data_IF_641107841142
#
_entry.id   IF_641107841142
#
_cell.length_a   1.000
_cell.length_b   1.000
_cell.length_c   1.000
_cell.angle_alpha   90.00
_cell.angle_beta   90.00
_cell.angle_gamma   90.00
#
_symmetry.space_group_name_H-M   'P 1'
#
loop_
_entity.id
_entity.type
_entity.pdbx_description
1 polymer ?
#
# COMPACT_ATOMS: atom_id res chain seq x y z
N UNK A 1 -52.41 -2.86 19.27
CA UNK A 1 -51.09 -2.83 18.26
C UNK A 1 -50.62 -1.99 18.98
N UNK A 2 -50.44 -1.24 19.85
CA UNK A 2 -49.35 -0.18 20.82
C UNK A 2 -48.32 -1.32 21.88
N UNK A 3 -49.06 -3.11 22.52
CA UNK A 3 -48.63 -3.99 23.05
C UNK A 3 -48.14 -4.82 22.40
N UNK A 4 -48.65 -4.77 21.26
CA UNK A 4 -47.62 -5.57 20.07
C UNK A 4 -46.11 -5.31 19.71
N UNK A 5 -46.11 -3.94 19.25
CA UNK A 5 -44.79 -3.21 18.80
C UNK A 5 -43.91 -3.53 20.08
N UNK A 6 -44.27 -3.33 21.32
CA UNK A 6 -43.65 -3.17 22.37
C UNK A 6 -43.09 -4.84 22.74
N UNK A 7 -43.73 -5.67 22.85
CA UNK A 7 -43.66 -7.42 22.68
C UNK A 7 -42.27 -7.53 21.45
N UNK A 8 -42.71 -7.09 20.42
CA UNK A 8 -41.61 -7.01 19.17
C UNK A 8 -40.67 -6.03 19.08
N UNK A 9 -40.44 -5.43 20.45
CA UNK A 9 -39.49 -4.10 19.63
C UNK A 9 -39.09 -3.47 18.84
N UNK A 10 -40.44 -3.24 18.24
CA UNK A 10 -40.65 -2.69 16.93
C UNK A 10 -41.32 -1.19 17.31
N UNK A 11 -40.55 -0.03 16.72
CA UNK A 11 -41.35 1.32 16.62
C UNK A 11 -42.60 1.39 15.88
N UNK A 12 -44.10 2.30 16.66
CA UNK A 12 -45.22 2.25 16.40
C UNK A 12 -45.44 2.21 14.91
N UNK A 13 -44.34 3.37 14.40
CA UNK A 13 -44.49 3.90 13.02
C UNK A 13 -43.56 3.24 12.13
N UNK A 14 -43.26 2.38 12.55
CA UNK A 14 -42.49 1.76 11.55
C UNK A 14 -43.64 -0.01 11.04
N UNK A 15 -44.53 -0.38 12.26
CA UNK A 15 -45.52 -1.23 12.01
C UNK A 15 -46.72 -0.47 10.83
N UNK A 16 -47.21 0.64 11.21
CA UNK A 16 -47.73 0.72 9.84
C UNK A 16 -47.40 0.98 8.60
N UNK A 17 -46.05 1.02 8.13
CA UNK A 17 -45.31 1.54 6.99
C UNK A 17 -45.42 -0.15 6.06
N UNK A 18 -46.40 0.17 4.92
CA UNK A 18 -46.30 -0.80 3.84
C UNK A 18 -45.27 -0.96 3.28
N UNK A 19 -44.75 -2.42 3.01
CA UNK A 19 -43.28 -2.59 2.12
C UNK A 19 -43.89 -1.74 0.49
N UNK A 20 -42.74 -0.39 0.36
CA UNK A 20 -42.52 0.03 -0.82
C UNK A 20 -42.24 -1.67 -1.98
N UNK A 21 -42.75 -1.71 -2.98
CA UNK A 21 -42.52 -2.67 -3.85
C UNK A 21 -41.13 -1.83 -4.77
N UNK A 22 -40.14 -2.70 -4.43
CA UNK A 22 -38.79 -2.10 -5.11
C UNK A 22 -38.82 -1.68 -6.27
N UNK A 23 -38.74 -0.81 -6.58
CA UNK A 23 -37.97 0.19 -7.75
C UNK A 23 -37.40 -0.67 -8.35
N UNK A 24 -37.57 -1.37 -10.21
CA UNK A 24 -36.93 -2.34 -10.68
C UNK A 24 -35.92 -1.81 -10.83
N UNK A 25 -35.78 -0.42 -11.33
CA UNK A 25 -34.53 0.43 -11.57
C UNK A 25 -33.39 0.53 -10.81
N UNK A 26 -33.88 0.90 -9.50
CA UNK A 26 -32.83 1.07 -8.39
C UNK A 26 -32.36 -0.47 -8.37
N UNK A 27 -33.53 -1.80 -8.13
CA UNK A 27 -32.31 -3.14 -8.46
C UNK A 27 -31.74 -3.55 -9.17
N UNK A 28 -31.77 -2.94 -10.72
CA UNK A 28 -31.03 -3.10 -11.56
C UNK A 28 -29.61 -2.50 -11.10
N UNK A 29 -29.77 -1.11 -11.00
CA UNK A 29 -28.58 -0.32 -10.43
C UNK A 29 -27.71 -0.78 -9.50
N UNK A 30 -28.53 -1.24 -8.39
CA UNK A 30 -28.11 -1.69 -7.36
C UNK A 30 -26.94 -3.34 -7.43
N UNK A 31 -27.54 -4.11 -8.06
CA UNK A 31 -26.87 -5.40 -8.79
C UNK A 31 -25.45 -4.82 -9.78
N UNK A 32 -26.06 -3.93 -10.39
CA UNK A 32 -24.84 -3.32 -11.64
C UNK A 32 -23.54 -2.65 -10.39
N UNK A 33 -23.80 -2.16 -9.11
CA UNK A 33 -22.91 -1.71 -8.23
C UNK A 33 -22.28 -2.90 -7.38
N UNK A 34 -22.89 -4.19 -7.22
CA UNK A 34 -22.54 -5.17 -6.55
C UNK A 34 -21.27 -5.83 -7.53
N UNK A 35 -21.87 -6.29 -8.74
CA UNK A 35 -20.65 -6.74 -9.72
C UNK A 35 -19.56 -5.90 -9.58
N UNK A 36 -19.54 -4.74 -9.94
CA UNK A 36 -18.28 -3.63 -9.85
C UNK A 36 -17.90 -3.64 -8.15
N UNK A 37 -18.32 -3.88 -7.08
CA UNK A 37 -17.64 -3.64 -6.29
C UNK A 37 -16.78 -5.08 -5.83
N UNK A 38 -17.83 -6.76 -6.37
CA UNK A 38 -17.08 -7.50 -6.48
C UNK A 38 -15.65 -7.69 -7.22
N UNK A 39 -15.85 -6.83 -8.45
CA UNK A 39 -14.74 -6.52 -9.75
C UNK A 39 -13.74 -6.09 -8.47
N UNK A 40 -13.76 -5.01 -8.42
CA UNK A 40 -12.92 -4.18 -7.49
C UNK A 40 -12.37 -5.05 -6.47
N UNK A 41 -12.92 -5.49 -5.67
CA UNK A 41 -12.38 -6.42 -4.39
C UNK A 41 -11.64 -7.79 -5.03
N UNK A 42 -11.74 -8.19 -5.60
CA UNK A 42 -11.24 -9.38 -6.42
C UNK A 42 -9.50 -8.99 -7.04
N UNK A 43 -9.33 -7.51 -7.65
CA UNK A 43 -8.45 -6.85 -7.91
C UNK A 43 -7.89 -6.29 -6.89
N UNK A 44 -8.25 -5.69 -5.82
CA UNK A 44 -8.04 -4.98 -4.85
C UNK A 44 -8.63 -5.16 -3.20
N UNK A 45 -8.10 -6.67 -2.74
CA UNK A 45 -8.44 -7.20 -2.05
C UNK A 45 -8.91 -5.90 -0.51
N UNK A 46 -7.88 -5.45 -0.05
CA UNK A 46 -8.04 -4.42 0.94
C UNK A 46 -8.76 -3.12 0.64
N UNK A 47 -9.22 -3.24 -0.18
CA UNK A 47 -9.88 -1.67 -0.66
C UNK A 47 -11.42 -1.62 -0.02
N UNK A 48 -11.39 -1.03 1.27
CA UNK A 48 -12.28 -0.57 1.52
C UNK A 48 -13.31 0.30 1.33
N UNK A 49 -14.82 0.86 2.02
CA UNK A 49 -15.15 1.23 1.59
C UNK A 49 -15.62 2.69 0.52
N UNK A 50 -14.47 3.65 1.24
CA UNK A 50 -13.68 4.65 1.24
C UNK A 50 -13.06 4.40 -0.51
N UNK A 51 -12.17 3.40 -0.44
CA UNK A 51 -11.39 3.44 -1.78
C UNK A 51 -12.47 2.97 -2.98
N UNK A 52 -13.15 1.88 -2.78
CA UNK A 52 -14.43 1.27 -3.66
C UNK A 52 -15.52 2.84 -4.05
N UNK A 53 -15.75 3.81 -3.42
CA UNK A 53 -16.52 4.89 -3.44
C UNK A 53 -15.68 5.85 -4.78
N UNK A 54 -14.10 5.72 -4.47
CA UNK A 54 -12.91 6.82 -5.75
C UNK A 54 -13.17 5.68 -6.80
N UNK A 55 -13.04 4.36 -6.73
CA UNK A 55 -12.80 3.50 -7.95
C UNK A 55 -14.25 3.09 -8.63
N UNK A 56 -15.18 3.28 -8.18
CA UNK A 56 -16.88 3.52 -8.45
C UNK A 56 -16.95 4.36 -9.20
N UNK A 57 -16.35 5.78 -8.72
CA UNK A 57 -16.89 7.36 -9.29
C UNK A 57 -15.90 7.05 -10.57
N UNK A 58 -14.91 6.93 -10.51
CA UNK A 58 -13.91 8.06 -11.49
C UNK A 58 -13.59 6.91 -12.31
N UNK A 59 -13.81 5.56 -12.49
CA UNK A 59 -13.36 4.37 -13.31
C UNK A 59 -14.47 4.16 -13.77
N UNK A 60 -15.78 3.66 -13.12
CA UNK A 60 -17.28 3.39 -13.34
C UNK A 60 -18.08 4.65 -13.54
N UNK A 61 -17.60 5.59 -13.71
CA UNK A 61 -18.72 6.60 -13.30
C UNK A 61 -20.05 6.77 -12.37
N UNK A 62 -20.20 5.70 -11.02
CA UNK A 62 -20.87 5.47 -10.68
C UNK A 62 -20.71 6.55 -9.22
N UNK A 63 -21.61 7.68 -9.07
CA UNK A 63 -21.83 8.28 -8.15
C UNK A 63 -22.69 7.30 -6.99
N UNK A 64 -21.70 6.69 -5.63
CA UNK A 64 -22.15 6.21 -4.74
C UNK A 64 -22.08 6.39 -3.19
N UNK A 65 -22.92 6.32 -2.51
CA UNK A 65 -22.75 6.28 -0.81
C UNK A 65 -21.96 6.01 -0.38
N UNK A 66 -21.16 6.01 0.59
CA UNK A 66 -20.48 5.71 1.38
C UNK A 66 -21.48 4.33 2.09
N UNK A 67 -22.66 5.04 2.71
CA UNK A 67 -23.49 3.74 3.34
C UNK A 67 -24.31 2.69 2.42
N UNK A 68 -24.31 2.94 1.32
CA UNK A 68 -24.80 1.92 0.30
C UNK A 68 -24.28 0.58 0.12
N UNK A 69 -22.62 1.89 -0.16
CA UNK A 69 -21.30 0.80 -0.36
C UNK A 69 -21.36 -0.18 0.45
N UNK A 70 -21.15 0.23 1.60
CA UNK A 70 -21.48 -0.70 2.91
C UNK A 70 -22.42 -1.72 2.88
N UNK A 71 -23.61 -1.55 2.24
CA UNK A 71 -24.34 -2.42 2.36
C UNK A 71 -24.27 -3.57 1.72
N UNK A 72 -24.01 -3.00 0.46
CA UNK A 72 -24.42 -3.96 -0.56
C UNK A 72 -22.54 -5.07 -0.56
N UNK A 73 -21.42 -4.65 0.11
CA UNK A 73 -20.44 -5.47 0.49
C UNK A 73 -21.03 -6.30 1.90
N UNK A 74 -21.65 -5.95 2.86
CA UNK A 74 -22.31 -7.10 3.57
C UNK A 74 -23.54 -8.25 2.89
N UNK A 75 -24.17 -7.71 2.33
CA UNK A 75 -25.48 -8.35 1.54
C UNK A 75 -24.33 -9.48 0.34
N UNK A 76 -23.38 -8.52 -0.15
CA UNK A 76 -22.56 -10.35 -0.89
C UNK A 76 -21.32 -10.92 0.00
N UNK A 77 -21.39 -10.56 1.05
CA UNK A 77 -20.19 -11.54 1.83
C UNK A 77 -19.19 -10.90 2.29
N UNK A 78 -18.52 -9.58 1.77
CA UNK A 78 -17.50 -8.85 0.94
C UNK A 78 -16.57 -8.44 2.18
N UNK A 79 -15.56 -8.49 2.85
CA UNK A 79 -15.29 -7.24 3.68
C UNK A 79 -13.59 -7.04 2.88
N UNK A 80 -13.17 -6.09 3.37
CA UNK A 80 -11.25 -5.61 3.18
C UNK A 80 -11.08 -6.24 3.76
N UNK A 81 -9.65 -7.25 3.43
CA UNK A 81 -8.95 -8.11 3.95
C UNK A 81 -8.00 -7.13 5.16
N UNK A 82 -7.35 -7.16 5.97
CA UNK A 82 -6.41 -6.45 6.71
C UNK A 82 -5.91 -7.35 7.72
N UNK A 83 -4.81 -7.36 7.55
CA UNK A 83 -3.61 -8.27 8.90
C UNK A 83 -3.64 -7.97 10.43
N UNK A 84 -3.58 -9.04 11.01
CA UNK A 84 -3.65 -9.54 12.39
C UNK A 84 -2.12 -8.19 13.02
N UNK A 85 -1.88 -8.04 13.75
CA UNK A 85 -0.99 -7.48 14.52
C UNK A 85 0.20 -8.55 14.83
N UNK A 86 1.68 -8.52 14.33
CA UNK A 86 2.65 -9.39 14.61
C UNK A 86 3.68 -8.64 15.45
N UNK A 87 4.31 -9.53 16.88
CA UNK A 87 5.56 -8.73 17.88
C UNK A 87 6.34 -9.64 17.63
N UNK A 88 7.67 -9.33 16.72
CA UNK A 88 8.99 -9.42 17.05
C UNK A 88 9.95 -8.77 17.23
N UNK A 89 11.29 -8.76 18.45
CA UNK A 89 12.22 -8.26 18.97
C UNK A 89 13.52 -8.19 18.17
N UNK A 90 14.78 -7.30 18.21
CA UNK A 90 15.57 -7.18 17.32
C UNK A 90 16.78 -7.44 17.94
N UNK A 91 17.87 -7.90 17.65
CA UNK A 91 19.76 -8.20 17.94
C UNK A 91 20.22 -6.76 18.16
N UNK A 92 21.47 -7.09 19.09
CA UNK A 92 22.66 -6.55 19.25
C UNK A 92 23.54 -5.65 18.20
N UNK A 93 24.01 -4.67 18.09
CA UNK A 93 25.49 -3.95 17.58
C UNK A 93 25.75 -4.37 15.61
N UNK A 94 25.36 -3.09 15.79
CA UNK A 94 26.02 -2.43 14.42
C UNK A 94 26.60 -0.59 13.94
N UNK A 95 26.92 -0.46 13.22
CA UNK A 95 27.08 1.06 12.85
C UNK A 95 25.87 1.59 12.83
N UNK A 96 25.74 3.13 13.56
CA UNK A 96 24.80 3.85 13.63
C UNK A 96 24.61 5.44 12.77
N UNK A 97 23.64 5.36 11.97
CA UNK A 97 23.71 7.07 11.36
C UNK A 97 22.70 7.59 11.57
N UNK A 98 23.25 8.88 11.63
CA UNK A 98 21.91 9.57 11.99
C UNK A 98 20.36 9.96 11.56
N UNK A 99 19.68 9.85 12.47
CA UNK A 99 18.35 10.23 11.83
C UNK A 99 18.00 11.63 11.45
N UNK A 100 17.51 11.74 9.81
CA UNK A 100 17.70 13.06 9.16
C UNK A 100 16.68 13.82 9.25
N UNK A 101 16.02 13.29 9.35
CA UNK A 101 14.41 13.44 9.30
C UNK A 101 13.44 13.71 10.27
N UNK A 102 13.96 14.27 11.71
CA UNK A 102 13.25 14.79 12.61
C UNK A 102 12.46 16.01 11.96
N UNK A 103 11.20 16.33 12.13
CA UNK A 103 11.02 17.77 11.56
C UNK A 103 10.98 17.73 10.42
N UNK A 104 11.23 17.18 9.71
CA UNK A 104 11.70 17.49 8.06
C UNK A 104 10.15 17.74 7.37
N UNK A 105 10.18 18.99 6.37
CA UNK A 105 9.08 18.38 5.45
C UNK A 105 9.64 17.73 4.57
N UNK A 106 8.98 16.96 3.85
CA UNK A 106 8.80 16.60 2.73
C UNK A 106 8.13 16.60 1.53
N UNK A 107 8.36 17.34 0.86
CA UNK A 107 7.33 18.48 0.27
C UNK A 107 7.35 17.76 -1.69
N UNK A 108 8.05 17.22 -2.44
CA UNK A 108 8.65 17.20 -3.73
C UNK A 108 9.24 15.70 -3.67
N UNK A 109 9.12 15.04 -4.66
CA UNK A 109 9.39 13.50 -4.91
C UNK A 109 11.18 13.61 -5.20
N UNK A 110 11.90 12.36 -4.87
CA UNK A 110 13.28 12.25 -4.48
C UNK A 110 13.75 13.05 -3.61
N UNK A 111 13.18 14.00 -3.11
CA UNK A 111 13.63 14.02 -1.53
C UNK A 111 14.45 13.67 -0.62
N UNK A 112 13.57 12.46 -0.43
CA UNK A 112 13.74 10.99 0.48
C UNK A 112 13.20 9.89 -0.11
N UNK A 113 14.07 8.73 0.13
CA UNK A 113 13.70 7.41 -0.03
C UNK A 113 13.71 6.65 1.01
N UNK A 114 12.86 5.82 1.57
CA UNK A 114 13.01 4.71 2.45
C UNK A 114 13.11 3.60 1.35
N UNK A 115 14.38 2.63 2.26
CA UNK A 115 14.58 1.42 1.76
C UNK A 115 14.07 0.38 3.10
N UNK A 116 14.22 -0.65 2.65
CA UNK A 116 13.63 -2.06 3.68
C UNK A 116 13.61 -3.19 2.73
N UNK A 117 13.93 -4.95 3.77
CA UNK A 117 13.78 -5.72 3.48
C UNK A 117 12.88 -6.67 4.05
N UNK A 118 11.73 -7.34 3.55
CA UNK A 118 11.00 -8.08 4.09
C UNK A 118 11.10 -9.89 3.83
N UNK A 119 10.99 -10.76 4.02
CA UNK A 119 10.52 -12.20 4.18
C UNK A 119 9.29 -12.15 3.11
N UNK A 120 9.40 -13.40 1.83
CA UNK A 120 8.18 -13.58 1.36
C UNK A 120 8.17 -14.94 1.70
N UNK A 121 7.09 -15.69 1.93
CA UNK A 121 6.96 -17.35 2.36
C UNK A 121 6.62 -17.38 0.82
N UNK A 122 7.36 -19.14 0.81
CA UNK A 122 7.42 -19.88 -0.49
C UNK A 122 7.15 -21.56 0.28
N UNK A 123 6.69 -22.00 -1.03
CA UNK A 123 5.88 -23.61 -0.45
C UNK A 123 7.38 -24.10 0.13
N UNK A 124 8.42 -23.93 -0.43
CA UNK A 124 9.90 -24.54 -0.17
C UNK A 124 10.62 -23.36 0.58
N UNK A 125 10.38 -22.91 1.47
CA UNK A 125 11.43 -21.71 1.80
C UNK A 125 10.49 -20.49 2.05
N UNK A 126 11.88 -19.40 1.44
CA UNK A 126 11.23 -18.27 1.67
C UNK A 126 12.09 -17.11 0.77
N UNK A 127 11.94 -16.35 0.27
CA UNK A 127 12.40 -15.39 -0.13
C UNK A 127 12.57 -13.81 0.45
N UNK A 128 13.51 -13.14 -0.11
CA UNK A 128 13.51 -11.49 0.22
C UNK A 128 13.78 -10.67 -0.68
N UNK A 129 12.74 -10.07 -0.54
CA UNK A 129 12.32 -8.51 -1.06
C UNK A 129 12.85 -7.25 -0.21
N UNK A 130 13.48 -6.65 -1.11
CA UNK A 130 14.26 -5.50 -1.06
C UNK A 130 13.35 -4.18 -1.51
N UNK A 131 12.42 -3.29 -1.26
CA UNK A 131 11.95 -2.17 -1.98
C UNK A 131 12.08 -1.01 -1.55
N UNK A 132 12.12 0.11 -2.86
CA UNK A 132 12.26 1.23 -2.36
C UNK A 132 11.25 2.25 -2.69
N UNK A 133 10.90 3.28 -1.84
CA UNK A 133 9.69 3.95 -1.85
C UNK A 133 10.02 5.35 -1.58
N UNK A 134 9.79 6.02 -2.97
CA UNK A 134 9.79 7.69 -2.35
C UNK A 134 8.93 8.09 -1.33
N UNK A 135 8.96 8.93 -0.26
CA UNK A 135 8.27 9.39 0.48
C UNK A 135 7.13 9.84 0.50
N UNK A 136 7.79 10.93 -0.63
CA UNK A 136 6.67 12.30 -0.65
C UNK A 136 5.79 11.42 -1.14
N UNK A 137 5.40 10.75 -2.79
CA UNK A 137 4.79 10.23 -3.45
C UNK A 137 3.78 8.98 -3.47
N UNK A 138 4.93 8.40 -2.59
CA UNK A 138 4.61 6.67 -1.75
C UNK A 138 4.77 5.78 -3.26
N UNK A 139 5.24 6.30 -4.47
CA UNK A 139 5.80 5.42 -5.86
C UNK A 139 6.94 4.60 -5.47
N UNK A 140 6.71 3.53 -5.98
CA UNK A 140 7.85 2.61 -5.66
C UNK A 140 9.01 2.64 -6.80
N UNK A 141 9.65 3.25 -6.18
CA UNK A 141 10.94 3.84 -7.58
C UNK A 141 12.21 2.46 -7.89
N UNK A 142 12.21 1.34 -7.17
CA UNK A 142 12.93 0.22 -7.53
C UNK A 142 12.85 -0.85 -6.36
N UNK A 143 12.99 -2.11 -6.84
CA UNK A 143 12.32 -3.51 -6.16
C UNK A 143 13.57 -4.33 -6.62
N UNK A 144 14.03 -5.36 -5.77
CA UNK A 144 14.76 -6.73 -6.01
C UNK A 144 14.35 -7.53 -4.85
N UNK A 145 14.32 -8.99 -5.90
CA UNK A 145 13.78 -10.41 -5.39
C UNK A 145 14.99 -11.40 -5.04
N UNK A 146 15.62 -11.61 -4.25
CA UNK A 146 16.59 -12.41 -3.81
C UNK A 146 16.30 -13.60 -2.90
N UNK A 147 17.23 -14.53 -3.07
CA UNK A 147 16.96 -15.87 -2.26
C UNK A 147 18.04 -15.28 -0.95
N UNK A 148 18.89 -14.65 -1.24
CA UNK A 148 19.99 -14.19 0.06
C UNK A 148 19.98 -12.79 0.56
N UNK A 149 20.16 -12.63 2.11
CA UNK A 149 19.91 -11.33 2.82
C UNK A 149 21.35 -10.40 2.33
N UNK A 150 22.33 -10.62 1.27
CA UNK A 150 23.53 -10.38 1.02
C UNK A 150 22.61 -8.38 0.62
N UNK A 151 24.32 -7.78 0.71
CA UNK A 151 23.77 -6.34 0.48
C UNK A 151 23.84 -6.09 -0.89
N UNK A 152 24.26 -7.13 -2.15
CA UNK A 152 24.64 -7.09 -3.63
C UNK A 152 22.85 -6.54 -3.81
N UNK A 153 22.30 -7.56 -3.74
CA UNK A 153 20.80 -7.08 -4.25
C UNK A 153 20.09 -5.99 -4.08
N UNK A 154 20.46 -5.26 -2.96
CA UNK A 154 20.01 -4.30 -2.36
C UNK A 154 20.46 -3.15 -3.15
N UNK A 155 21.96 -3.44 -3.48
CA UNK A 155 22.52 -1.88 -4.12
C UNK A 155 22.51 -2.45 -5.63
N UNK A 156 22.38 -3.08 -6.27
CA UNK A 156 21.85 -3.57 -7.81
C UNK A 156 20.27 -2.34 -7.67
N UNK A 157 19.30 -3.18 -6.90
CA UNK A 157 18.13 -2.26 -6.55
C UNK A 157 17.99 -0.29 -6.86
N UNK A 158 18.98 -0.67 -5.99
CA UNK A 158 18.99 1.35 -5.99
C UNK A 158 19.96 1.28 -7.07
N UNK A 159 20.80 1.08 -7.83
CA UNK A 159 21.70 1.58 -9.31
C UNK A 159 20.61 1.81 -10.19
N UNK A 160 19.68 0.27 -9.96
CA UNK A 160 18.68 0.50 -10.87
C UNK A 160 17.77 1.35 -10.76
N UNK A 161 17.44 1.88 -9.24
CA UNK A 161 16.19 3.16 -9.24
C UNK A 161 16.59 4.53 -9.57
N UNK A 162 18.34 4.81 -9.67
CA UNK A 162 18.65 5.59 -9.60
C UNK A 162 18.93 6.31 -11.05
N UNK A 163 19.15 5.21 -11.67
CA UNK A 163 19.23 5.42 -13.58
C UNK A 163 17.84 5.70 -14.27
N UNK A 164 16.65 4.95 -13.56
CA UNK A 164 15.81 5.47 -13.86
C UNK A 164 14.73 6.18 -13.57
N UNK A 165 14.70 7.06 -12.34
CA UNK A 165 14.08 8.12 -11.24
C UNK A 165 15.12 9.20 -11.14
N UNK A 166 16.68 8.72 -10.96
CA UNK A 166 17.47 10.04 -10.64
C UNK A 166 17.87 9.93 -9.03
N UNK A 167 18.81 10.52 -8.43
CA UNK A 167 19.47 10.37 -7.65
C UNK A 167 18.30 11.40 -6.66
N UNK A 168 17.93 10.62 -5.29
CA UNK A 168 17.57 11.13 -4.37
C UNK A 168 18.29 12.22 -3.26
N UNK A 169 18.03 12.64 -2.74
CA UNK A 169 18.74 13.63 -1.28
C UNK A 169 19.19 13.18 -0.06
N UNK A 170 18.05 12.35 0.34
CA UNK A 170 18.49 11.02 1.59
C UNK A 170 17.69 9.84 1.45
N UNK A 171 18.83 8.85 1.61
CA UNK A 171 18.15 7.27 2.04
C UNK A 171 18.00 6.89 3.53
N UNK A 172 16.21 6.71 3.99
CA UNK A 172 15.94 6.10 5.31
C UNK A 172 16.17 4.52 4.95
N UNK A 173 16.74 3.84 5.81
CA UNK A 173 16.74 2.56 6.27
C UNK A 173 16.53 2.66 7.62
N UNK A 174 15.78 0.75 8.23
CA UNK A 174 15.88 0.55 9.34
C UNK A 174 17.94 -0.22 9.84
N UNK A 175 17.88 -0.79 10.81
CA UNK A 175 19.51 -1.10 11.50
C UNK A 175 19.01 -2.16 10.71
N UNK A 176 19.20 -2.47 9.69
CA UNK A 176 19.46 -4.00 8.35
C UNK A 176 20.80 -4.01 8.70
N UNK A 177 21.81 -5.35 8.50
CA UNK A 177 23.39 -5.51 8.22
C UNK A 177 23.40 -5.49 6.60
N UNK A 178 22.62 -5.53 5.94
CA UNK A 178 22.90 -5.41 4.50
C UNK A 178 22.82 -3.70 4.48
N UNK A 179 22.85 -2.68 5.11
CA UNK A 179 22.12 -1.14 4.85
C UNK A 179 23.41 -0.51 5.99
N UNK A 180 24.33 -1.26 6.59
CA UNK A 180 25.78 -0.92 6.88
C UNK A 180 26.52 -1.44 6.36
N UNK A 181 26.46 -2.56 5.12
CA UNK A 181 27.53 -2.88 4.68
C UNK A 181 28.23 -1.90 4.19
N UNK A 182 29.78 -2.16 4.01
CA UNK A 182 31.02 -1.13 3.21
C UNK A 182 30.54 -0.87 1.75
N UNK A 183 29.71 -2.13 0.62
CA UNK A 183 29.15 -1.86 -0.14
C UNK A 183 28.16 -0.77 -0.42
N UNK A 184 27.13 -0.99 0.30
CA UNK A 184 26.26 -0.08 0.59
C UNK A 184 26.51 1.16 1.02
N UNK A 185 27.05 1.49 1.98
CA UNK A 185 27.62 2.76 2.42
C UNK A 185 28.78 3.59 1.28
N UNK A 186 29.72 2.70 0.26
CA UNK A 186 30.26 3.17 -0.22
C UNK A 186 29.94 3.32 -1.75
N UNK A 187 28.61 2.56 -1.97
CA UNK A 187 27.80 3.32 -3.16
C UNK A 187 27.03 4.68 -2.46
N UNK A 188 26.37 4.76 -1.43
CA UNK A 188 25.64 5.82 -1.15
C UNK A 188 26.84 7.34 -1.32
N UNK A 189 27.75 6.83 -0.80
CA UNK A 189 28.93 8.19 -0.82
C UNK A 189 29.37 8.72 -1.95
N UNK A 190 29.51 7.37 -3.42
CA UNK A 190 29.88 7.37 -4.39
C UNK A 190 28.89 8.43 -5.41
N UNK A 191 27.57 8.32 -5.04
CA UNK A 191 26.07 8.95 -5.65
C UNK A 191 25.97 10.57 -4.81
N UNK A 192 27.08 10.42 -3.53
CA UNK A 192 26.16 12.06 -2.75
C UNK A 192 24.65 12.39 -1.93
N UNK A 193 24.63 10.83 -1.83
CA UNK A 193 23.21 10.33 -1.19
C UNK A 193 23.47 10.45 0.45
N UNK A 194 22.84 11.29 1.31
CA UNK A 194 22.87 11.35 2.70
C UNK A 194 22.21 10.03 3.07
N UNK A 195 22.98 9.06 4.05
CA UNK A 195 21.90 7.99 4.69
C UNK A 195 21.43 8.56 6.04
N UNK A 196 20.09 8.41 6.42
CA UNK A 196 19.84 8.25 7.28
C UNK A 196 19.30 6.85 7.81
N UNK A 197 19.31 6.45 9.32
CA UNK A 197 18.72 5.07 9.90
C UNK A 197 17.86 5.43 11.00
N UNK A 198 16.69 4.60 11.16
CA UNK A 198 15.69 5.16 11.99
C UNK A 198 16.56 4.65 13.50
N UNK A 199 15.95 5.29 14.25
CA UNK A 199 16.16 5.66 16.38
C UNK A 199 16.04 4.25 17.01
N UNK A 200 16.33 3.74 17.71
CA UNK A 200 16.13 2.97 18.65
C UNK A 200 14.59 3.63 19.67
N UNK A 201 13.32 2.89 19.18
CA UNK A 201 11.93 2.98 19.69
C UNK A 201 11.40 4.06 19.42
N UNK A 202 11.80 4.13 17.90
CA UNK A 202 10.74 5.16 16.84
C UNK A 202 10.22 4.38 15.75
N UNK A 203 8.88 3.56 16.08
CA UNK A 203 8.02 2.73 15.25
C UNK A 203 7.69 3.65 13.62
N UNK A 204 7.85 4.88 13.98
CA UNK A 204 7.37 6.11 12.83
C UNK A 204 8.08 6.38 11.91
N UNK A 205 9.12 5.98 11.85
CA UNK A 205 10.19 6.75 11.32
C UNK A 205 10.08 5.67 9.77
N UNK A 206 9.95 3.96 9.85
CA UNK A 206 10.02 3.74 8.35
C UNK A 206 8.59 3.23 8.04
N UNK A 207 7.29 3.57 8.79
CA UNK A 207 6.17 3.32 9.07
C UNK A 207 5.46 3.08 7.35
N UNK A 208 6.42 3.96 6.51
CA UNK A 208 5.88 4.16 5.19
C UNK A 208 6.02 2.99 4.20
N UNK A 209 7.13 2.51 4.47
CA UNK A 209 7.55 0.95 3.60
C UNK A 209 7.21 -0.39 4.24
N UNK A 210 6.91 -0.15 5.64
CA UNK A 210 6.20 -1.16 6.67
C UNK A 210 4.65 -1.26 6.29
N UNK A 211 3.92 -0.05 5.91
CA UNK A 211 2.74 -0.41 5.43
C UNK A 211 2.94 -0.29 4.04
N UNK A 212 3.33 0.11 2.96
CA UNK A 212 3.58 -0.82 2.03
C UNK A 212 3.12 -2.58 1.87
N UNK A 213 4.64 -2.95 2.49
CA UNK A 213 4.87 -4.06 2.36
C UNK A 213 3.66 -5.06 3.39
N UNK A 214 3.53 -4.33 3.89
CA UNK A 214 1.90 -5.36 4.87
C UNK A 214 0.71 -5.40 3.62
N UNK A 215 0.63 -4.16 2.74
CA UNK A 215 -0.70 -4.18 1.82
C UNK A 215 -0.21 -5.11 0.27
N UNK A 216 1.06 -5.64 0.20
CA UNK A 216 1.88 -5.92 -0.91
C UNK A 216 1.27 -7.73 0.25
N UNK A 217 1.72 -8.09 0.80
CA UNK A 217 1.66 -9.33 1.40
C UNK A 217 0.17 -9.62 1.65
N UNK A 218 -0.35 -8.78 1.92
CA UNK A 218 -2.16 -8.97 1.73
C UNK A 218 -2.90 -9.07 1.03
N UNK A 219 -2.48 -8.09 0.14
CA UNK A 219 -3.19 -8.07 -1.48
C UNK A 219 -2.89 -8.75 -2.34
N UNK A 220 -1.43 -9.48 -2.52
CA UNK A 220 -0.73 -10.15 -3.42
C UNK A 220 -0.19 -11.29 -2.70
N UNK A 221 0.86 -11.40 -1.61
CA UNK A 221 1.27 -12.72 -0.99
C UNK A 221 0.61 -13.46 -0.64
N UNK A 222 -0.58 -13.35 0.66
CA UNK A 222 -1.39 -14.17 0.72
C UNK A 222 -2.60 -14.63 0.39
N UNK A 223 -3.02 -14.04 -0.82
CA UNK A 223 -4.19 -14.74 -1.36
C UNK A 223 -3.86 -15.49 -2.26
N UNK A 224 -2.43 -15.71 -2.66
CA UNK A 224 -1.68 -16.63 -3.72
C UNK A 224 -0.64 -17.61 -3.51
N UNK A 225 -0.63 -18.85 -3.87
CA UNK A 225 0.39 -19.67 -4.02
C UNK A 225 1.44 -19.96 -5.10
N UNK A 226 2.65 -19.74 -4.64
CA UNK A 226 3.70 -19.60 -5.54
C UNK A 226 4.61 -20.98 -6.15
N UNK A 227 4.48 -21.51 -7.20
CA UNK A 227 5.09 -22.85 -7.43
C UNK A 227 6.79 -22.07 -7.93
N UNK A 228 7.02 -21.12 -8.06
CA UNK A 228 8.20 -21.05 -8.17
C UNK A 228 8.80 -19.45 -7.79
N UNK A 229 10.29 -19.02 -7.91
CA UNK A 229 10.53 -17.42 -7.56
C UNK A 229 10.14 -16.99 -8.78
N UNK A 230 9.99 -17.49 -9.72
CA UNK A 230 9.75 -16.59 -11.05
C UNK A 230 8.26 -16.30 -11.17
N UNK A 231 7.50 -16.71 -10.75
CA UNK A 231 5.75 -16.84 -10.47
C UNK A 231 5.42 -15.60 -9.45
N UNK A 232 6.26 -15.73 -8.56
CA UNK A 232 6.69 -15.11 -7.08
C UNK A 232 7.05 -13.43 -8.01
N UNK A 233 8.11 -13.41 -8.60
CA UNK A 233 8.62 -12.21 -9.29
C UNK A 233 7.41 -11.34 -10.56
N UNK A 234 6.92 -12.54 -11.08
CA UNK A 234 5.95 -11.80 -11.77
C UNK A 234 4.46 -11.15 -11.29
N UNK A 235 4.58 -11.80 -10.08
CA UNK A 235 3.43 -11.20 -9.27
C UNK A 235 3.20 -10.01 -8.35
N UNK A 236 4.61 -10.24 -8.21
CA UNK A 236 5.08 -8.74 -7.60
C UNK A 236 5.27 -7.52 -8.63
N UNK A 237 5.98 -7.76 -10.09
CA UNK A 237 5.86 -7.06 -10.63
C UNK A 237 4.82 -6.21 -11.26
N UNK A 238 3.54 -7.41 -11.36
CA UNK A 238 2.31 -6.53 -11.50
C UNK A 238 1.81 -6.26 -10.53
N UNK A 239 1.56 -6.40 -9.29
CA UNK A 239 1.18 -5.62 -8.09
C UNK A 239 1.74 -3.87 -7.83
N UNK A 240 3.09 -4.01 -8.50
CA UNK A 240 4.40 -2.58 -7.86
C UNK A 240 3.43 -2.21 -9.33
N UNK A 241 2.75 -2.49 -10.45
CA UNK A 241 2.59 -1.04 -11.58
C UNK A 241 1.60 -1.07 -10.92
N UNK A 242 0.13 -1.70 -10.54
CA UNK A 242 -0.88 -1.28 -10.15
C UNK A 242 -1.29 -0.46 -8.98
N UNK A 243 -0.18 -0.70 -8.09
CA UNK A 243 0.00 -0.04 -6.87
C UNK A 243 0.40 1.06 -7.69
N UNK A 244 1.40 1.75 -8.13
CA UNK A 244 1.84 3.00 -9.00
C UNK A 244 0.92 3.84 -9.89
N UNK A 245 0.33 2.71 -10.30
CA UNK A 245 -0.72 3.26 -11.52
C UNK A 245 -2.31 3.54 -11.30
N UNK A 246 -2.38 2.45 -10.80
CA UNK A 246 -4.45 2.20 -10.70
C UNK A 246 -4.89 2.30 -8.92
N UNK A 247 -3.80 2.23 -7.99
CA UNK A 247 -4.32 1.77 -6.59
C UNK A 247 -4.35 3.63 -5.99
N UNK A 248 -5.64 3.56 -5.34
CA UNK A 248 -6.17 4.88 -5.12
C UNK A 248 -5.50 5.24 -3.94
N UNK A 249 -4.76 6.13 -3.25
CA UNK A 249 -4.10 6.72 -2.13
C UNK A 249 -4.84 7.47 -1.19
N UNK A 250 -5.07 7.78 0.13
CA UNK A 250 -5.78 8.19 0.42
C UNK A 250 -5.20 9.18 1.19
N UNK A 251 -3.97 9.25 1.63
CA UNK A 251 -3.35 10.51 1.85
C UNK A 251 -2.81 11.82 0.85
N UNK A 252 -3.00 11.13 -0.59
CA UNK A 252 -2.93 12.10 -1.81
C UNK A 252 -4.82 12.03 -2.09
N UNK A 253 -5.90 12.58 -1.47
CA UNK A 253 -6.50 12.81 -1.87
C UNK A 253 -7.68 11.79 -2.97
N UNK A 254 -6.39 10.33 -2.84
CA UNK A 254 -7.33 8.79 -4.02
C UNK A 254 -6.32 9.22 -5.43
N UNK A 255 -5.46 10.26 -5.38
CA UNK A 255 -4.70 10.12 -6.56
C UNK A 255 -3.83 8.80 -5.94
N UNK A 256 -2.91 8.58 -7.42
CA UNK A 256 -2.44 7.22 -7.60
C UNK A 256 -0.68 7.78 -7.36
N UNK A 257 0.27 6.76 -6.55
CA UNK A 257 1.40 7.25 -6.51
C UNK A 257 2.07 8.19 -7.55
N UNK A 258 1.94 7.31 -8.73
CA UNK A 258 2.29 7.57 -10.10
C UNK A 258 1.99 8.97 -10.68
N UNK A 259 0.68 9.52 -10.63
CA UNK A 259 0.23 10.66 -11.00
C UNK A 259 0.70 12.17 -9.80
N UNK A 260 0.61 11.65 -8.39
CA UNK A 260 1.47 12.65 -7.41
C UNK A 260 3.08 12.53 -7.56
N UNK A 261 3.69 11.46 -8.21
CA UNK A 261 4.98 11.40 -8.60
C UNK A 261 5.26 12.56 -9.69
N UNK A 262 4.95 12.43 -10.64
CA UNK A 262 4.77 12.84 -12.09
C UNK A 262 4.37 15.07 -12.43
N UNK A 263 3.15 14.70 -11.34
CA UNK A 263 2.86 16.27 -11.05
C UNK A 263 4.12 17.43 -10.80
N UNK A 264 4.45 16.75 -9.54
CA UNK A 264 5.37 17.25 -8.85
C UNK A 264 7.01 18.16 -9.63
N UNK A 265 7.39 16.71 -10.76
CA UNK A 265 8.43 17.51 -11.68
C UNK A 265 7.75 18.23 -12.46
N UNK A 266 6.42 18.52 -13.37
CA UNK A 266 5.85 19.48 -14.20
C UNK A 266 6.05 20.79 -13.62
N UNK A 267 5.56 20.73 -12.63
CA UNK A 267 5.71 22.19 -11.51
C UNK A 267 6.48 22.85 -10.93
N UNK A 268 8.05 21.83 -10.90
CA UNK A 268 9.39 22.44 -10.84
C UNK A 268 9.84 22.65 -12.40
N UNK A 269 9.56 22.46 -13.19
CA UNK A 269 9.49 22.89 -14.46
C UNK A 269 9.65 24.18 -15.14
N UNK A 270 8.23 24.74 -14.48
CA UNK A 270 7.55 25.70 -14.66
C UNK A 270 7.28 26.85 -13.73
N UNK A 271 8.72 26.70 -13.23
CA UNK A 271 9.29 27.99 -12.28
C UNK A 271 10.25 28.25 -12.15
#
# INVERSE_FOLDING_TARGET
>A
MKRRCELLGVERWTAYQRPRDPDPAAMEREELIKRRIDYWHTLLPCSGVRKLRKLLQDTDGLAVGRKLIRRLMDEIGIRAIFPKPNLSAPGKEHRKFPYLLRNKAINFPNQVWAIDLTYIPMKNGHMYLTAIIDWHSRFIVGWALSDTLSAVPVVEALAAAIERHGVPGIINSDQGSQFVSDAYVNFLKAHGIRQSMDGKARWVDNVIIERWFRSLKTECIYINDYASPRELRSSIDAYIEDYNTIRPHQSWDYETPAAVYRSSFTSIVAA
#
